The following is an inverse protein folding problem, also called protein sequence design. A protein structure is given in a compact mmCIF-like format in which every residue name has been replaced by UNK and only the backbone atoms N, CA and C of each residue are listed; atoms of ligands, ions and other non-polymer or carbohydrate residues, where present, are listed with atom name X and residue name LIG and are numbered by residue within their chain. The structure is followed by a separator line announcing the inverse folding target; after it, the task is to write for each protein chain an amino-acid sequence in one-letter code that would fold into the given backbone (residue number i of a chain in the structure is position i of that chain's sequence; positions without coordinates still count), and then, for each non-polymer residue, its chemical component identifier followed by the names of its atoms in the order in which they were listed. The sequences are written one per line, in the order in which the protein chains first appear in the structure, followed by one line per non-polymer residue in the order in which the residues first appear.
data_IF_366857613623
#
_entry.id   IF_366857613623
#
_cell.length_a   1.000
_cell.length_b   1.000
_cell.length_c   1.000
_cell.angle_alpha   90.00
_cell.angle_beta   90.00
_cell.angle_gamma   90.00
#
_symmetry.space_group_name_H-M   'P 1'
#
loop_
_entity.id
_entity.type
_entity.pdbx_description
1 polymer ?
#
# COMPACT_ATOMS: atom_id res chain seq x y z
N UNK A 1 8.82 12.43 -8.94
CA UNK A 1 7.65 12.39 -8.43
C UNK A 1 7.95 11.03 -7.66
N UNK A 2 7.30 11.15 -6.34
CA UNK A 2 7.31 9.98 -5.44
C UNK A 2 6.04 9.19 -4.77
N UNK A 3 6.49 8.30 -4.57
CA UNK A 3 4.57 7.81 -3.58
C UNK A 3 4.94 6.84 -2.20
N UNK A 4 4.46 6.81 -1.45
CA UNK A 4 4.48 6.19 0.10
C UNK A 4 3.92 5.03 0.11
N UNK A 5 4.51 4.18 0.21
CA UNK A 5 3.85 2.16 -0.31
C UNK A 5 4.00 1.93 1.28
N UNK A 6 3.28 1.02 1.86
CA UNK A 6 3.45 0.20 2.57
C UNK A 6 3.03 -1.34 2.28
N UNK A 7 4.78 -1.78 2.24
CA UNK A 7 4.70 -3.56 2.08
C UNK A 7 3.77 -4.15 2.98
N UNK A 8 3.54 -5.40 2.89
CA UNK A 8 2.78 -6.62 3.39
C UNK A 8 3.85 -8.03 3.65
N UNK A 9 5.34 -7.25 4.65
CA UNK A 9 6.36 -8.03 4.98
C UNK A 9 5.62 -9.26 6.04
N UNK A 10 4.72 -9.00 6.92
CA UNK A 10 4.39 -9.76 7.57
C UNK A 10 3.43 -10.72 7.34
N UNK A 11 2.91 -10.83 5.64
CA UNK A 11 1.53 -11.42 5.53
C UNK A 11 1.89 -12.33 4.82
N UNK A 12 0.50 -13.70 4.62
CA UNK A 12 1.37 -14.36 3.30
C UNK A 12 0.52 -13.65 1.97
N UNK A 13 1.41 -13.28 1.32
CA UNK A 13 0.96 -12.62 0.00
C UNK A 13 0.57 -13.32 -1.43
N UNK A 14 1.09 -14.91 -1.45
CA UNK A 14 0.76 -16.28 -2.24
C UNK A 14 -0.29 -15.92 -2.69
N UNK A 15 -1.58 -15.69 -2.47
CA UNK A 15 -2.96 -15.64 -2.88
C UNK A 15 -3.18 -14.04 -3.90
N UNK A 16 -2.51 -12.91 -3.21
CA UNK A 16 -2.69 -11.51 -4.19
C UNK A 16 -1.59 -11.80 -5.19
N UNK A 17 -0.66 -12.69 -4.88
CA UNK A 17 0.94 -12.54 -6.25
C UNK A 17 0.20 -13.90 -7.50
N UNK A 18 -0.69 -14.74 -7.18
CA UNK A 18 -1.40 -15.59 -8.14
C UNK A 18 -2.15 -14.54 -8.92
N UNK A 19 -3.01 -13.64 -8.16
CA UNK A 19 -3.83 -12.41 -8.96
C UNK A 19 -3.58 -11.52 -9.82
N UNK A 20 -2.25 -11.08 -9.02
CA UNK A 20 -1.33 -10.53 -9.54
C UNK A 20 -0.76 -10.59 -10.78
N UNK A 21 -0.22 -11.96 -11.06
CA UNK A 21 0.07 -12.91 -12.31
C UNK A 21 -0.74 -12.76 -13.62
N UNK A 22 -1.97 -12.56 -13.04
CA UNK A 22 -2.36 -12.81 -13.59
C UNK A 22 -3.74 -11.48 -14.64
N UNK A 23 -3.45 -9.96 -14.01
CA UNK A 23 -4.31 -9.16 -13.86
C UNK A 23 -3.36 -7.84 -13.70
N UNK A 24 -2.07 -8.01 -12.99
CA UNK A 24 -1.24 -6.66 -12.48
C UNK A 24 -0.31 -6.45 -13.86
N UNK A 25 -0.39 -5.28 -14.44
CA UNK A 25 1.18 -5.49 -15.45
C UNK A 25 2.19 -4.88 -14.61
N UNK A 26 1.65 -4.74 -13.18
CA UNK A 26 3.10 -4.50 -12.55
C UNK A 26 3.65 -5.77 -11.80
N UNK A 27 3.73 -6.83 -12.07
CA UNK A 27 3.89 -8.23 -11.48
C UNK A 27 5.21 -8.22 -11.90
N UNK A 28 5.95 -8.44 -10.82
CA UNK A 28 7.58 -8.87 -10.79
C UNK A 28 8.17 -7.22 -10.96
N UNK A 29 7.97 -6.25 -11.06
CA UNK A 29 8.20 -5.13 -10.71
C UNK A 29 7.79 -4.16 -9.71
N UNK A 30 7.37 -4.43 -8.41
CA UNK A 30 6.85 -3.98 -7.12
C UNK A 30 6.35 -5.37 -6.50
N UNK A 31 6.21 -5.48 -5.33
CA UNK A 31 5.78 -6.32 -4.25
C UNK A 31 4.24 -5.89 -4.30
N UNK A 32 3.56 -6.22 -3.99
CA UNK A 32 2.07 -6.37 -3.21
C UNK A 32 2.17 -5.35 -1.76
N UNK A 33 1.77 -3.62 -2.28
CA UNK A 33 1.35 -3.06 -0.90
C UNK A 33 0.43 -2.69 -1.12
N UNK A 34 0.03 -1.36 -0.09
CA UNK A 34 -0.89 -0.09 0.29
C UNK A 34 -0.24 0.54 0.24
N UNK A 35 -0.89 1.54 -1.28
CA UNK A 35 -0.38 2.75 -1.27
C UNK A 35 -1.21 3.83 -0.18
N UNK A 36 -0.10 4.90 0.42
CA UNK A 36 -0.47 5.38 1.69
C UNK A 36 -0.50 6.91 1.33
N UNK A 37 0.34 7.10 -0.21
CA UNK A 37 0.11 8.39 -0.74
C UNK A 37 0.29 8.11 -1.90
N UNK A 38 -0.45 8.46 -3.08
CA UNK A 38 -0.59 8.88 -4.32
C UNK A 38 0.60 9.72 -4.66
N UNK A 39 1.35 9.18 -6.26
CA UNK A 39 2.11 9.62 -6.31
C UNK A 39 1.86 11.03 -6.50
N UNK A 40 3.37 12.36 -6.06
CA UNK A 40 3.18 13.12 -5.93
C UNK A 40 4.68 13.87 -5.93
N UNK A 41 4.86 15.30 -6.28
CA UNK A 41 5.59 16.15 -6.62
C UNK A 41 6.26 17.23 -5.41
N UNK A 42 7.33 17.21 -4.74
CA UNK A 42 7.56 18.41 -3.53
C UNK A 42 9.48 18.69 -4.02
N UNK A 43 9.54 19.76 -3.31
CA UNK A 43 10.33 20.40 -3.56
C UNK A 43 11.69 19.76 -2.52
N UNK A 44 11.14 19.28 -1.13
CA UNK A 44 12.04 18.51 0.09
C UNK A 44 13.41 17.26 -0.78
N UNK A 45 14.00 17.71 0.20
CA UNK A 45 14.85 16.07 -0.15
C UNK A 45 14.55 14.75 0.70
N UNK A 46 15.16 13.82 -0.02
CA UNK A 46 14.95 12.62 0.26
C UNK A 46 15.29 12.13 1.81
N UNK A 47 16.05 12.92 2.00
CA UNK A 47 16.08 12.55 3.56
C UNK A 47 15.70 13.41 4.54
N UNK A 48 15.27 14.92 4.14
CA UNK A 48 14.17 15.21 4.54
C UNK A 48 12.44 14.80 4.78
N UNK A 49 12.07 14.21 4.05
CA UNK A 49 10.97 13.55 3.64
C UNK A 49 11.05 11.94 4.24
N UNK A 50 12.46 11.34 4.50
CA UNK A 50 12.53 10.06 5.25
C UNK A 50 12.04 10.44 6.82
N UNK A 51 13.18 11.85 7.22
CA UNK A 51 12.70 12.21 8.45
C UNK A 51 11.52 12.01 9.13
N UNK A 52 10.51 12.99 8.29
CA UNK A 52 9.52 13.53 8.14
C UNK A 52 8.60 12.53 8.23
N UNK A 53 8.44 11.50 7.34
CA UNK A 53 7.85 10.11 7.55
C UNK A 53 8.27 9.30 8.73
N UNK A 54 9.79 9.59 9.25
CA UNK A 54 9.65 8.62 10.63
C UNK A 54 8.94 9.17 12.28
N UNK A 55 9.23 10.77 11.49
CA UNK A 55 8.48 11.48 12.96
C UNK A 55 6.82 11.48 13.05
N UNK A 56 6.48 11.06 11.86
CA UNK A 56 5.11 11.07 11.98
C UNK A 56 4.69 9.63 12.12
N UNK A 57 5.02 8.81 12.18
CA UNK A 57 5.10 7.53 12.45
C UNK A 57 4.90 7.16 13.53
N UNK A 58 6.03 7.73 14.63
CA UNK A 58 6.34 7.89 16.12
C UNK A 58 4.89 7.79 16.34
N UNK A 59 3.98 8.85 15.95
CA UNK A 59 2.76 8.84 16.41
C UNK A 59 1.62 8.13 16.16
N UNK A 60 2.01 7.19 15.45
CA UNK A 60 1.51 6.03 14.57
C UNK A 60 1.30 4.64 15.52
N UNK A 61 0.50 4.17 16.74
CA UNK A 61 0.21 2.77 16.91
C UNK A 61 0.33 1.45 15.82
N UNK A 62 0.13 0.58 16.46
CA UNK A 62 0.32 -0.48 15.07
C UNK A 62 -1.27 -0.79 14.76
N UNK A 63 -1.37 -0.55 13.72
CA UNK A 63 -2.81 -0.42 12.49
C UNK A 63 -2.59 -2.19 12.55
N UNK A 64 -3.82 -2.76 12.92
CA UNK A 64 -4.80 -3.53 12.36
C UNK A 64 -5.34 -3.39 10.89
N UNK A 65 -5.21 -3.95 10.57
CA UNK A 65 -5.44 -4.42 8.55
C UNK A 65 -6.68 -5.58 8.64
N UNK A 66 -7.57 -5.69 8.14
CA UNK A 66 -8.32 -6.71 7.55
C UNK A 66 -8.89 -6.94 6.86
N UNK A 67 -8.60 -7.31 5.18
CA UNK A 67 -9.06 -7.05 3.72
C UNK A 67 -10.21 -8.50 3.81
N UNK A 68 -11.33 -7.86 3.19
CA UNK A 68 -12.52 -8.63 2.81
C UNK A 68 -11.91 -9.77 2.05
N UNK A 69 -12.91 -10.82 2.12
CA UNK A 69 -12.21 -12.04 1.96
C UNK A 69 -13.33 -12.00 -0.05
N UNK A 70 -13.07 -10.91 -0.67
CA UNK A 70 -13.43 -10.53 -2.31
C UNK A 70 -12.42 -9.93 -2.90
N UNK A 71 -12.51 -9.78 -4.15
CA UNK A 71 -11.62 -8.82 -4.97
C UNK A 71 -12.81 -7.76 -5.39
N UNK A 72 -12.54 -6.52 -5.52
CA UNK A 72 -13.96 -5.81 -6.31
C UNK A 72 -13.17 -5.21 -7.55
N UNK A 73 -13.54 -4.54 -8.17
CA UNK A 73 -13.51 -3.86 -9.43
C UNK A 73 -13.77 -2.20 -9.58
N UNK A 74 -12.73 -0.87 -9.73
CA UNK A 74 -13.81 -0.03 -10.24
C UNK A 74 -12.68 0.73 -11.36
N UNK A 75 -13.70 0.81 -12.22
CA UNK A 75 -12.93 1.14 -13.75
C UNK A 75 -11.60 0.03 -14.05
N UNK A 76 -10.14 0.45 -13.99
CA UNK A 76 -9.34 -0.50 -14.75
C UNK A 76 -8.37 -0.96 -13.31
N UNK A 77 -9.45 -0.71 -12.21
CA UNK A 77 -8.30 -1.38 -11.00
C UNK A 77 -9.14 -2.74 -10.36
N UNK A 78 -8.50 -3.62 -9.57
CA UNK A 78 -8.97 -4.15 -8.84
C UNK A 78 -8.20 -4.13 -7.55
N UNK A 79 -8.89 -4.51 -6.40
CA UNK A 79 -8.67 -4.75 -5.06
C UNK A 79 -9.68 -5.19 -4.04
N UNK A 80 -8.61 -5.49 -3.08
CA UNK A 80 -9.05 -5.86 -1.51
C UNK A 80 -9.80 -4.90 -1.25
N UNK A 81 -11.07 -5.07 -0.42
CA UNK A 81 -11.62 -3.42 0.39
C UNK A 81 -11.32 -3.96 1.59
N UNK A 82 -10.84 -2.47 2.86
CA UNK A 82 -10.35 -2.68 3.89
C UNK A 82 -11.77 -3.31 4.70
N UNK A 83 -12.00 -4.06 5.66
CA UNK A 83 -12.92 -4.31 6.52
C UNK A 83 -12.19 -3.39 7.90
N UNK A 84 -11.04 -3.63 8.47
CA UNK A 84 -10.57 -2.86 9.13
C UNK A 84 -9.32 -2.11 8.89
N UNK A 85 -9.51 -0.98 9.65
CA UNK A 85 -8.28 0.10 9.67
C UNK A 85 -8.30 1.25 8.44
N UNK A 86 -9.79 1.08 8.10
CA UNK A 86 -10.04 2.19 7.61
C UNK A 86 -10.80 3.50 8.90
N UNK A 87 -9.95 4.95 8.63
CA UNK A 87 -10.52 5.98 9.87
C UNK A 87 -12.00 6.27 9.36
N UNK A 88 -12.49 5.94 10.76
CA UNK A 88 -13.57 6.60 10.67
C UNK A 88 -13.64 8.09 10.98
#
# INVERSE_FOLDING_TARGET
MRTILLFLKNMSIHEIEDIRLEHDPLFGLIPPHVTIVFPFQSPISNEELKLHILNVSKKIYNIEIEFANQITSEGAYLFFELKKGKNK
#
